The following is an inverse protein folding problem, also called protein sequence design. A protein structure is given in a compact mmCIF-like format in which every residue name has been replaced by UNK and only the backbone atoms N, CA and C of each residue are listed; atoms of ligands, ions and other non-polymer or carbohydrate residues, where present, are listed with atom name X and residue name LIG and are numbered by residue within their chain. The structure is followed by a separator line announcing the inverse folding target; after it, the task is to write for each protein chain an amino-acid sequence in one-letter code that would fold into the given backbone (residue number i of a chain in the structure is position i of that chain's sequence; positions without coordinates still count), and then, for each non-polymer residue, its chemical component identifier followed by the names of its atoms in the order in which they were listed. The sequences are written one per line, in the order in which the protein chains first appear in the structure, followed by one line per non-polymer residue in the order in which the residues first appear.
data_IF_995248673319
#
_entry.id   IF_995248673319
#
_cell.length_a   1.000
_cell.length_b   1.000
_cell.length_c   1.000
_cell.angle_alpha   90.00
_cell.angle_beta   90.00
_cell.angle_gamma   90.00
#
_symmetry.space_group_name_H-M   'P 1'
#
loop_
_entity.id
_entity.type
_entity.pdbx_description
1 polymer ?
#
# COMPACT_ATOMS: atom_id res chain seq x y z
N UNK A 1 0.10 15.51 -40.20
CA UNK A 1 -0.83 15.77 -38.68
C UNK A 1 -0.68 14.75 -38.25
N UNK A 2 0.16 14.60 -37.51
CA UNK A 2 0.52 13.07 -36.76
C UNK A 2 -1.00 12.61 -36.00
N UNK A 3 -1.56 11.59 -36.16
CA UNK A 3 -2.40 10.66 -35.41
C UNK A 3 -2.75 11.37 -34.23
N UNK A 4 -3.53 11.59 -33.61
CA UNK A 4 -4.65 11.53 -32.42
C UNK A 4 -5.09 10.02 -31.98
N UNK A 5 -4.10 9.44 -31.56
CA UNK A 5 -4.49 7.66 -31.25
C UNK A 5 -5.53 8.26 -30.13
N UNK A 6 -6.46 7.62 -30.22
CA UNK A 6 -7.55 7.63 -29.23
C UNK A 6 -7.13 6.96 -28.15
N UNK A 7 -6.00 7.03 -27.21
CA UNK A 7 -5.38 6.70 -26.36
C UNK A 7 -6.41 6.79 -25.03
N UNK A 8 -6.95 6.15 -24.21
CA UNK A 8 -7.71 6.11 -23.18
C UNK A 8 -7.19 7.11 -22.43
N UNK A 9 -7.92 9.00 -22.07
CA UNK A 9 -7.12 9.39 -21.11
C UNK A 9 -7.42 9.35 -20.14
N UNK A 10 -6.67 8.62 -19.37
CA UNK A 10 -6.70 8.80 -17.72
C UNK A 10 -6.27 9.52 -17.09
N UNK A 11 -5.53 10.80 -17.57
CA UNK A 11 -5.57 12.21 -16.93
C UNK A 11 -6.78 13.18 -17.19
N UNK A 12 -6.95 13.90 -16.28
CA UNK A 12 -8.35 15.06 -16.37
C UNK A 12 -8.02 15.81 -17.49
N UNK A 13 -9.23 15.76 -18.20
CA UNK A 13 -9.29 16.54 -19.61
C UNK A 13 -9.47 17.46 -19.97
N UNK A 14 -10.19 18.46 -18.34
CA UNK A 14 -10.55 19.77 -18.03
C UNK A 14 -10.04 20.50 -16.93
N UNK A 15 -10.04 21.68 -17.38
CA UNK A 15 -9.75 22.46 -15.71
C UNK A 15 -9.67 22.48 -14.71
N UNK A 16 -11.44 22.28 -14.75
CA UNK A 16 -12.15 22.35 -13.52
C UNK A 16 -11.70 20.46 -12.90
N UNK A 17 -11.73 19.50 -13.52
CA UNK A 17 -11.36 17.82 -12.95
C UNK A 17 -10.06 18.18 -12.42
N UNK A 18 -9.05 18.71 -12.95
CA UNK A 18 -7.87 18.92 -12.72
C UNK A 18 -7.61 19.36 -11.09
N UNK A 19 -8.68 20.60 -11.14
CA UNK A 19 -9.03 21.55 -10.03
C UNK A 19 -8.98 20.95 -9.15
N UNK A 20 -10.54 19.62 -8.85
CA UNK A 20 -10.57 18.81 -8.41
C UNK A 20 -9.77 17.98 -7.80
N UNK A 21 -9.15 17.40 -8.77
CA UNK A 21 -8.11 16.38 -8.11
C UNK A 21 -7.30 16.67 -6.94
N UNK A 22 -6.43 18.24 -7.88
CA UNK A 22 -5.55 18.77 -6.55
C UNK A 22 -5.91 19.69 -5.63
N UNK A 23 -7.47 19.95 -5.30
CA UNK A 23 -8.19 20.00 -4.24
C UNK A 23 -7.61 19.00 -3.48
N UNK A 24 -8.73 18.21 -3.62
CA UNK A 24 -8.69 16.57 -2.74
C UNK A 24 -7.58 16.24 -2.28
N UNK A 25 -6.59 16.02 -3.48
CA UNK A 25 -4.87 15.45 -2.93
C UNK A 25 -4.11 16.38 -1.82
N UNK A 26 -4.71 18.15 -1.91
CA UNK A 26 -4.43 18.60 -1.20
C UNK A 26 -4.68 18.88 -0.01
N UNK A 27 -6.16 18.59 -0.02
CA UNK A 27 -7.15 18.31 1.47
C UNK A 27 -6.35 17.29 2.43
N UNK A 28 -6.10 16.12 1.32
CA UNK A 28 -5.24 14.60 2.26
C UNK A 28 -4.14 15.14 2.65
N UNK A 29 -3.16 15.84 1.54
CA UNK A 29 -1.80 16.08 2.30
C UNK A 29 -1.86 17.09 3.33
N UNK A 30 -2.59 18.24 3.01
CA UNK A 30 -2.55 19.23 4.59
C UNK A 30 -3.29 18.02 6.03
N UNK A 31 -4.14 17.22 6.26
CA UNK A 31 -4.46 16.40 7.13
C UNK A 31 -3.63 15.42 7.68
N UNK A 32 -3.08 14.68 6.42
CA UNK A 32 -1.55 13.65 6.77
C UNK A 32 -0.52 14.63 7.64
N UNK A 33 -0.55 15.71 6.77
CA UNK A 33 0.90 16.99 7.29
C UNK A 33 0.49 17.20 9.08
N UNK A 34 -0.95 17.25 9.18
CA UNK A 34 -1.36 17.19 10.48
C UNK A 34 -1.38 16.32 11.62
N UNK A 35 -1.90 15.44 10.78
CA UNK A 35 -1.42 14.10 11.64
C UNK A 35 0.24 13.49 12.08
N UNK A 36 1.06 13.79 10.97
CA UNK A 36 2.51 13.45 11.21
C UNK A 36 2.91 14.39 12.13
N UNK A 37 2.30 15.81 12.32
CA UNK A 37 3.23 16.62 13.23
C UNK A 37 2.14 16.51 15.10
N UNK A 38 0.94 15.85 15.05
CA UNK A 38 0.06 16.21 16.49
C UNK A 38 -0.27 14.94 16.67
N UNK A 39 0.12 13.68 16.01
CA UNK A 39 0.14 12.32 16.60
C UNK A 39 1.72 11.99 17.17
N UNK A 40 2.24 11.85 18.46
CA UNK A 40 3.17 12.45 19.31
C UNK A 40 4.00 11.37 18.10
N UNK A 41 5.51 10.81 17.99
CA UNK A 41 6.24 10.12 17.40
C UNK A 41 6.63 8.67 18.56
N UNK A 42 6.29 7.42 17.50
CA UNK A 42 5.86 6.22 18.08
C UNK A 42 4.68 5.68 18.70
N UNK A 43 3.24 6.77 18.65
CA UNK A 43 1.82 6.37 19.08
C UNK A 43 1.53 4.95 18.38
N UNK A 44 2.12 5.51 16.70
CA UNK A 44 1.13 4.38 15.79
C UNK A 44 1.67 3.23 15.64
N UNK A 45 0.89 1.75 15.51
CA UNK A 45 1.84 0.87 15.56
C UNK A 45 2.59 0.67 14.60
N UNK A 46 3.73 -0.31 15.30
CA UNK A 46 4.68 -0.18 14.82
C UNK A 46 5.61 0.55 14.33
N UNK A 47 5.43 1.97 14.63
CA UNK A 47 6.01 2.74 13.86
C UNK A 47 7.69 2.95 14.39
N UNK A 48 7.40 2.87 15.64
CA UNK A 48 9.15 2.64 16.39
C UNK A 48 9.94 1.45 16.03
N UNK A 49 9.09 0.45 15.51
CA UNK A 49 10.30 -0.60 15.00
C UNK A 49 10.92 -0.09 13.49
N UNK A 50 9.87 0.13 12.42
CA UNK A 50 9.83 0.36 11.42
C UNK A 50 10.53 1.50 11.46
N UNK A 51 11.07 2.96 12.43
CA UNK A 51 11.99 3.76 12.16
C UNK A 51 13.44 3.09 12.71
N UNK A 52 12.85 2.17 13.63
CA UNK A 52 14.44 1.40 13.95
C UNK A 52 15.22 0.78 13.40
N UNK A 53 14.43 -0.11 12.23
CA UNK A 53 15.12 -0.36 10.88
C UNK A 53 15.68 1.02 10.04
N UNK A 54 14.87 1.58 9.49
CA UNK A 54 16.05 3.00 9.32
C UNK A 54 16.87 3.57 9.60
N UNK A 55 16.63 3.68 10.91
CA UNK A 55 17.57 4.18 11.66
C UNK A 55 19.28 3.06 11.74
N UNK A 56 19.15 2.05 11.44
CA UNK A 56 19.85 1.41 11.55
C UNK A 56 20.39 1.38 10.36
N UNK A 57 19.89 1.70 9.40
CA UNK A 57 20.82 1.78 8.00
C UNK A 57 21.19 3.02 8.39
N UNK A 58 20.46 4.27 8.69
CA UNK A 58 21.19 5.28 8.17
C UNK A 58 22.35 5.50 8.58
N UNK A 59 22.59 4.90 10.20
CA UNK A 59 23.95 5.14 10.96
C UNK A 59 24.98 4.15 10.21
N UNK A 60 24.92 3.23 8.90
CA UNK A 60 25.50 3.14 7.83
C UNK A 60 26.12 1.60 8.35
N UNK A 61 25.17 1.02 8.85
CA UNK A 61 25.01 -0.45 9.52
C UNK A 61 24.45 -1.53 7.98
N UNK A 62 24.78 -2.93 7.83
CA UNK A 62 23.81 -3.64 6.97
C UNK A 62 22.67 -4.35 7.55
N UNK A 63 21.82 -4.30 6.91
CA UNK A 63 20.89 -5.35 6.65
C UNK A 63 20.93 -5.85 8.16
N UNK A 64 19.43 -6.10 8.99
CA UNK A 64 19.62 -6.32 9.83
C UNK A 64 19.29 -8.17 10.08
N UNK A 65 20.29 -8.91 10.54
CA UNK A 65 20.16 -10.33 10.75
C UNK A 65 19.49 -10.74 11.55
N UNK A 66 18.16 -11.87 11.90
CA UNK A 66 17.13 -11.98 12.65
C UNK A 66 18.06 -13.51 13.06
N UNK A 67 17.66 -13.42 14.41
CA UNK A 67 17.68 -14.34 15.28
C UNK A 67 16.88 -14.37 16.69
N UNK A 68 16.57 -15.49 17.05
CA UNK A 68 15.99 -15.53 18.17
C UNK A 68 16.18 -14.61 19.82
N UNK A 69 17.48 -14.50 20.00
CA UNK A 69 18.78 -13.68 20.45
C UNK A 69 18.99 -12.43 20.26
N UNK A 70 18.47 -11.99 19.06
CA UNK A 70 18.99 -10.12 18.80
C UNK A 70 17.82 -9.63 18.65
N UNK A 71 17.09 -9.09 19.31
CA UNK A 71 15.72 -8.70 18.55
C UNK A 71 16.21 -7.13 19.29
N UNK A 72 17.11 -6.47 18.17
CA UNK A 72 17.09 -5.20 17.94
C UNK A 72 15.72 -4.67 18.11
N UNK A 73 15.57 -2.86 18.35
CA UNK A 73 14.73 -1.89 18.64
C UNK A 73 13.29 -2.39 17.09
N UNK A 74 14.14 -2.58 16.23
CA UNK A 74 12.97 -2.99 14.91
C UNK A 74 12.30 -4.45 15.10
N UNK A 75 12.47 -4.80 16.49
CA UNK A 75 11.60 -6.46 16.60
C UNK A 75 11.30 -7.14 15.04
N UNK A 76 10.28 -7.75 14.55
CA UNK A 76 9.71 -8.66 13.73
C UNK A 76 9.75 -7.55 12.72
N UNK A 77 9.99 -6.19 12.54
CA UNK A 77 9.55 -5.30 11.20
C UNK A 77 11.48 -5.45 10.57
N UNK A 78 12.32 -6.28 11.30
CA UNK A 78 13.61 -6.76 10.63
C UNK A 78 13.33 -7.78 9.86
N UNK A 79 12.04 -8.50 9.47
CA UNK A 79 12.16 -9.49 8.89
C UNK A 79 11.77 -9.14 7.42
N UNK A 80 11.19 -7.43 7.58
CA UNK A 80 10.24 -6.76 6.34
C UNK A 80 11.26 -6.85 4.96
N UNK A 81 10.87 -6.59 3.68
CA UNK A 81 11.98 -6.26 2.80
C UNK A 81 12.46 -4.68 2.54
N UNK A 82 13.33 -4.85 2.28
CA UNK A 82 14.18 -3.29 2.15
C UNK A 82 13.78 -2.34 2.09
N UNK A 83 13.21 -2.08 1.27
CA UNK A 83 12.94 -0.84 0.01
C UNK A 83 12.91 0.67 0.54
N UNK A 84 12.15 0.16 1.95
CA UNK A 84 11.55 1.55 2.48
C UNK A 84 12.45 1.94 3.31
N UNK A 85 12.58 1.16 3.99
CA UNK A 85 14.07 1.59 4.77
C UNK A 85 15.11 1.69 4.28
N UNK A 86 15.59 1.40 3.20
CA UNK A 86 16.85 1.90 2.84
C UNK A 86 16.69 3.40 1.88
N UNK A 87 15.78 4.01 1.50
CA UNK A 87 15.15 5.13 0.79
C UNK A 87 15.00 6.22 2.46
N UNK A 88 14.28 5.41 3.19
CA UNK A 88 14.58 6.54 4.50
C UNK A 88 15.59 6.46 5.69
N UNK A 89 16.27 5.77 5.78
CA UNK A 89 18.01 5.72 5.53
C UNK A 89 18.42 6.66 5.23
N UNK A 90 19.03 6.72 3.86
CA UNK A 90 19.32 7.64 3.40
C UNK A 90 18.62 8.77 3.69
N UNK A 91 17.76 9.04 3.81
CA UNK A 91 16.84 10.93 3.58
C UNK A 91 17.60 11.41 5.26
N UNK A 92 17.18 9.96 6.23
CA UNK A 92 17.75 10.89 7.65
C UNK A 92 19.10 10.35 8.11
N UNK A 93 19.85 10.12 7.13
CA UNK A 93 21.09 9.56 7.90
C UNK A 93 22.00 11.26 8.36
N UNK A 94 21.83 12.33 7.60
CA UNK A 94 22.21 13.40 7.92
C UNK A 94 22.13 14.18 9.21
N UNK A 95 20.71 13.38 9.96
CA UNK A 95 20.60 14.05 11.02
C UNK A 95 20.37 13.54 12.71
N UNK A 96 21.04 14.12 13.68
CA UNK A 96 21.69 13.25 14.86
C UNK A 96 20.15 12.77 15.29
N UNK A 97 20.56 11.63 16.09
CA UNK A 97 19.56 10.61 16.54
C UNK A 97 20.12 10.13 17.57
N UNK A 98 21.23 10.49 18.37
CA UNK A 98 21.76 10.15 19.36
C UNK A 98 21.09 9.99 20.54
N UNK A 99 19.39 10.77 20.51
CA UNK A 99 18.93 11.04 21.56
C UNK A 99 17.60 10.01 21.34
N UNK A 100 17.77 9.02 20.63
CA UNK A 100 17.21 7.67 20.21
C UNK A 100 16.67 7.07 21.20
N UNK A 101 17.55 6.74 22.22
CA UNK A 101 17.16 5.90 23.48
C UNK A 101 16.24 6.67 25.00
N UNK A 102 16.29 7.99 24.59
CA UNK A 102 15.71 9.20 25.54
C UNK A 102 14.56 8.79 25.46
N UNK A 103 13.85 8.85 24.00
CA UNK A 103 12.78 8.66 23.17
C UNK A 103 11.96 7.19 23.21
N UNK A 104 12.72 6.36 23.28
CA UNK A 104 12.33 4.80 22.99
C UNK A 104 12.47 4.29 24.39
N UNK A 105 11.40 5.23 25.28
CA UNK A 105 10.94 4.71 26.13
C UNK A 105 9.76 4.26 26.64
N UNK A 106 8.81 2.96 26.42
CA UNK A 106 7.65 2.32 26.38
C UNK A 106 7.19 3.02 27.91
N UNK A 107 5.75 2.75 27.68
CA UNK A 107 4.71 3.16 28.95
C UNK A 107 4.71 1.61 29.36
N UNK A 108 5.13 0.70 30.77
CA UNK A 108 4.54 -0.54 31.55
C UNK A 108 3.35 -0.41 31.45
N UNK A 109 2.29 0.88 32.28
CA UNK A 109 0.66 0.83 31.92
C UNK A 109 -0.19 0.99 30.72
N UNK A 110 0.81 0.90 29.54
CA UNK A 110 0.02 1.25 28.29
C UNK A 110 -1.02 -0.43 28.05
N UNK A 111 -2.15 0.28 27.64
CA UNK A 111 -3.55 -1.09 27.41
C UNK A 111 -3.69 -1.00 26.07
N UNK A 112 -2.49 -1.82 25.15
CA UNK A 112 -2.29 -2.09 24.27
C UNK A 112 -3.67 -3.35 23.68
N UNK A 113 -3.88 -3.23 22.26
CA UNK A 113 -4.47 -4.05 20.96
C UNK A 113 -6.52 -4.32 22.07
N UNK A 114 -6.44 -3.57 23.03
CA UNK A 114 -8.11 -2.98 23.76
C UNK A 114 -8.62 -2.15 23.75
N UNK A 115 -9.35 -1.21 22.55
CA UNK A 115 -9.66 -0.26 23.13
C UNK A 115 -10.92 0.07 24.16
N UNK A 116 -11.51 -1.01 24.41
CA UNK A 116 -12.73 -0.98 25.91
C UNK A 116 -12.06 -0.75 26.44
N UNK A 117 -10.76 -1.42 27.33
CA UNK A 117 -10.48 -1.54 28.31
C UNK A 117 -10.07 -0.33 29.09
N UNK A 118 -10.52 0.36 30.18
CA UNK A 118 -10.15 1.44 30.65
C UNK A 118 -8.62 1.76 31.29
N UNK A 119 -7.86 2.52 30.83
CA UNK A 119 -6.55 2.76 31.13
C UNK A 119 -5.75 3.64 30.00
N UNK A 120 -4.24 4.14 30.41
CA UNK A 120 -3.23 4.76 29.85
C UNK A 120 -3.53 3.89 28.40
N UNK A 121 -3.64 5.48 27.66
CA UNK A 121 -3.63 4.28 25.65
C UNK A 121 -2.48 5.24 25.49
N UNK A 122 -1.75 5.55 25.69
CA UNK A 122 -0.36 6.21 25.49
C UNK A 122 0.93 5.07 25.37
N UNK A 123 1.54 4.65 24.11
CA UNK A 123 2.26 3.62 24.10
C UNK A 123 3.77 4.11 24.82
N UNK A 124 3.81 5.59 24.50
CA UNK A 124 5.27 5.94 25.04
C UNK A 124 5.07 6.83 26.07
N UNK A 125 5.66 6.69 27.19
CA UNK A 125 6.04 7.75 28.58
C UNK A 125 5.76 9.16 28.05
N UNK A 126 6.53 9.37 27.22
CA UNK A 126 6.80 10.78 27.06
C UNK A 126 5.91 11.32 25.66
N UNK A 127 4.96 10.76 25.19
CA UNK A 127 3.62 11.20 24.55
C UNK A 127 2.86 12.48 24.81
N UNK A 128 2.82 12.91 25.98
CA UNK A 128 2.57 14.43 26.31
C UNK A 128 3.77 15.28 26.88
N UNK A 129 4.67 15.11 26.06
CA UNK A 129 5.78 16.36 26.21
C UNK A 129 6.13 17.37 24.66
N UNK A 130 5.79 18.28 24.99
CA UNK A 130 6.03 19.14 24.08
C UNK A 130 7.76 18.97 23.38
N UNK A 131 7.76 18.61 22.10
CA UNK A 131 8.94 18.14 21.62
C UNK A 131 10.18 19.34 20.76
N UNK A 132 10.87 19.54 21.06
CA UNK A 132 11.39 20.18 19.60
C UNK A 132 11.90 19.60 18.30
N UNK A 133 11.65 20.57 17.05
CA UNK A 133 11.79 19.66 15.78
C UNK A 133 13.33 19.81 15.38
N UNK A 134 13.74 18.77 16.37
CA UNK A 134 15.32 18.37 16.07
C UNK A 134 15.55 17.10 16.72
N UNK A 135 16.62 16.27 16.65
CA UNK A 135 17.14 15.03 16.72
C UNK A 135 16.22 13.56 16.46
N UNK A 136 15.86 12.86 16.65
CA UNK A 136 15.13 12.10 16.65
C UNK A 136 13.81 12.35 16.38
N UNK A 137 12.76 13.46 16.41
CA UNK A 137 11.69 13.54 15.82
C UNK A 137 11.81 14.13 15.15
N UNK A 138 12.77 15.15 14.79
CA UNK A 138 12.36 15.62 13.55
C UNK A 138 13.23 14.16 12.32
N UNK A 139 13.68 13.20 12.67
CA UNK A 139 13.79 12.24 11.71
C UNK A 139 12.50 11.31 11.32
N UNK A 140 11.80 11.39 12.49
CA UNK A 140 10.32 10.69 12.45
C UNK A 140 9.65 11.93 11.64
N UNK A 141 9.79 12.74 12.05
CA UNK A 141 8.75 13.98 10.89
C UNK A 141 9.55 13.48 9.10
N UNK A 142 10.20 13.52 9.05
CA UNK A 142 10.50 13.46 7.88
C UNK A 142 10.30 11.76 7.25
N UNK A 143 10.52 10.90 7.76
CA UNK A 143 10.04 9.26 7.61
C UNK A 143 8.03 9.90 7.42
N UNK A 144 7.45 10.59 8.37
CA UNK A 144 6.32 10.45 8.09
C UNK A 144 5.65 11.36 6.90
N UNK A 145 6.68 12.50 6.43
CA UNK A 145 6.64 13.35 4.77
C UNK A 145 6.80 12.05 4.13
N UNK A 146 7.77 12.03 4.08
CA UNK A 146 8.21 10.44 3.08
C UNK A 146 7.15 9.94 2.61
N UNK A 147 6.28 9.19 3.95
CA UNK A 147 5.19 7.89 3.94
C UNK A 147 3.60 8.56 2.96
N UNK A 148 3.40 10.52 3.44
CA UNK A 148 2.72 10.73 3.32
C UNK A 148 3.05 11.20 1.72
N UNK A 149 4.09 12.00 1.15
CA UNK A 149 4.62 11.47 -0.10
C UNK A 149 3.87 10.60 -0.89
N UNK A 150 4.35 8.68 -0.96
CA UNK A 150 4.07 7.84 -1.35
C UNK A 150 2.45 7.75 -1.21
N UNK A 151 1.89 7.95 -0.41
CA UNK A 151 0.00 8.05 -0.07
C UNK A 151 -0.37 9.14 -0.50
N UNK A 152 0.06 10.12 -1.58
CA UNK A 152 -0.27 11.06 -2.75
C UNK A 152 -0.23 10.83 -4.29
N UNK A 153 0.63 9.61 -3.95
CA UNK A 153 1.18 8.93 -5.13
C UNK A 153 0.33 8.31 -5.33
N UNK A 154 0.04 7.34 -4.81
CA UNK A 154 -1.18 5.95 -4.35
C UNK A 154 -2.21 6.40 -4.90
N UNK A 155 -2.97 7.92 -4.43
CA UNK A 155 -4.28 8.97 -4.50
C UNK A 155 -4.56 8.99 -6.01
N UNK A 156 -3.13 9.39 -6.50
CA UNK A 156 -3.34 9.25 -7.98
C UNK A 156 -3.36 8.49 -9.00
N UNK A 157 -2.84 7.07 -8.85
CA UNK A 157 -2.78 5.56 -9.86
C UNK A 157 -4.35 5.37 -8.97
N UNK A 158 -5.05 5.28 -7.76
CA UNK A 158 -6.17 5.12 -7.20
C UNK A 158 -7.23 6.04 -8.00
N UNK A 159 -7.46 7.28 -8.63
CA UNK A 159 -7.93 8.33 -9.39
C UNK A 159 -7.51 7.34 -10.83
N UNK A 160 -6.23 6.95 -11.89
CA UNK A 160 -6.33 6.74 -12.90
C UNK A 160 -7.09 5.54 -12.86
N UNK A 161 -6.98 4.28 -12.05
CA UNK A 161 -7.89 3.21 -12.03
C UNK A 161 -8.82 3.54 -12.20
N UNK A 162 -9.56 4.47 -11.14
CA UNK A 162 -11.02 4.78 -11.30
C UNK A 162 -11.30 5.28 -12.65
N UNK A 163 -10.43 6.30 -13.30
CA UNK A 163 -11.01 6.95 -14.73
C UNK A 163 -10.61 5.90 -16.01
N UNK A 164 -10.34 4.78 -15.86
CA UNK A 164 -10.45 3.41 -16.60
C UNK A 164 -11.16 2.76 -16.68
N UNK A 165 -11.83 2.22 -15.30
CA UNK A 165 -12.81 1.73 -14.97
C UNK A 165 -14.25 2.61 -15.31
N UNK A 166 -14.25 3.91 -15.26
CA UNK A 166 -15.52 4.74 -15.39
C UNK A 166 -15.32 5.63 -16.55
N UNK A 167 -15.01 5.27 -18.07
CA UNK A 167 -14.90 5.97 -18.92
C UNK A 167 -15.90 7.34 -19.39
N UNK A 168 -17.10 6.90 -18.97
CA UNK A 168 -18.04 7.88 -19.20
C UNK A 168 -18.78 8.72 -18.63
N UNK A 169 -18.03 8.87 -16.87
CA UNK A 169 -18.07 9.84 -15.60
C UNK A 169 -16.83 10.56 -15.62
N UNK A 170 -16.91 11.56 -15.17
CA UNK A 170 -15.90 12.65 -13.92
C UNK A 170 -16.33 12.62 -12.83
N UNK A 171 -17.52 12.23 -12.65
CA UNK A 171 -17.94 12.67 -11.03
C UNK A 171 -17.69 11.33 -10.57
N UNK A 172 -17.59 9.69 -11.27
CA UNK A 172 -17.29 8.53 -10.27
C UNK A 172 -15.60 8.32 -9.86
N UNK A 173 -15.28 8.92 -10.66
CA UNK A 173 -13.56 8.92 -10.72
C UNK A 173 -13.47 10.12 -9.37
N UNK A 174 -13.39 10.89 -9.34
CA UNK A 174 -13.51 11.87 -8.53
C UNK A 174 -14.40 11.33 -7.53
N UNK A 175 -15.43 10.88 -6.86
CA UNK A 175 -15.85 10.08 -5.76
C UNK A 175 -14.65 9.05 -5.37
N UNK A 176 -14.19 8.26 -6.37
CA UNK A 176 -13.41 7.47 -5.88
C UNK A 176 -12.27 7.72 -5.16
N UNK A 177 -11.75 8.91 -5.99
CA UNK A 177 -10.04 9.48 -5.38
C UNK A 177 -11.10 10.03 -3.89
N UNK A 178 -11.92 10.78 -3.67
CA UNK A 178 -12.47 11.69 -2.15
C UNK A 178 -13.08 10.74 -1.53
N UNK A 179 -13.44 9.42 -1.73
CA UNK A 179 -13.50 8.32 -0.65
C UNK A 179 -12.31 7.72 0.06
N UNK A 180 -11.68 7.16 -1.40
CA UNK A 180 -10.24 7.04 -0.48
C UNK A 180 -9.53 8.19 0.46
N UNK A 181 -9.11 9.10 0.08
CA UNK A 181 -8.33 10.28 0.36
C UNK A 181 -8.91 10.36 2.11
N UNK A 182 -10.89 10.28 2.16
CA UNK A 182 -11.10 10.31 3.19
C UNK A 182 -11.26 9.42 4.40
N UNK A 183 -10.68 7.99 4.02
CA UNK A 183 -10.61 7.06 5.04
C UNK A 183 -9.83 7.37 6.05
N UNK A 184 -10.38 7.35 7.13
CA UNK A 184 -9.64 7.91 8.09
C UNK A 184 -8.87 6.76 8.73
N UNK A 185 -8.67 5.90 8.83
CA UNK A 185 -7.63 5.00 8.74
C UNK A 185 -6.29 5.43 7.80
N UNK A 186 -6.25 5.29 6.77
CA UNK A 186 -5.70 5.56 5.23
C UNK A 186 -4.92 7.08 5.15
N UNK A 187 -5.62 7.77 5.72
CA UNK A 187 -4.98 9.13 5.95
C UNK A 187 -3.40 9.09 7.34
N UNK A 188 -4.22 8.44 8.13
CA UNK A 188 -3.12 8.55 9.47
C UNK A 188 -2.22 7.09 8.96
N UNK A 189 -2.40 6.21 8.56
CA UNK A 189 -1.32 5.39 8.25
C UNK A 189 -0.32 6.15 6.91
N UNK A 190 -0.49 7.00 6.81
CA UNK A 190 -0.03 7.29 5.47
C UNK A 190 0.40 8.47 5.69
N UNK A 191 0.64 9.28 7.34
CA UNK A 191 1.27 10.20 7.90
C UNK A 191 2.58 9.49 9.16
N UNK A 192 2.43 7.76 8.98
CA UNK A 192 3.29 7.00 9.81
C UNK A 192 4.35 6.13 9.20
N UNK A 193 5.79 6.51 10.10
CA UNK A 193 6.75 5.61 9.18
C UNK A 193 6.23 4.21 9.48
N UNK A 194 6.32 4.15 7.96
CA UNK A 194 6.25 2.32 7.60
C UNK A 194 6.17 1.67 6.65
N UNK A 195 6.48 0.39 6.12
CA UNK A 195 6.72 0.04 4.57
C UNK A 195 4.99 -0.20 4.06
N UNK A 196 4.09 -0.28 4.70
CA UNK A 196 3.16 -0.40 4.22
C UNK A 196 2.56 0.62 2.90
N UNK A 197 3.14 2.08 3.48
CA UNK A 197 2.88 2.81 2.40
C UNK A 197 3.58 2.97 0.83
N UNK A 198 4.86 2.27 1.14
CA UNK A 198 5.67 1.61 -0.07
C UNK A 198 4.76 0.49 -1.31
N UNK A 199 4.53 -0.49 -0.50
CA UNK A 199 3.73 -1.77 -1.06
C UNK A 199 2.82 -1.13 -1.43
N UNK A 200 1.73 -0.08 -0.77
CA UNK A 200 0.77 0.44 -0.96
C UNK A 200 0.72 0.95 -2.67
N UNK A 201 1.68 2.08 -2.31
CA UNK A 201 1.88 2.77 -3.85
C UNK A 201 2.36 1.93 -5.05
N UNK A 202 3.05 1.04 -4.61
CA UNK A 202 3.79 -0.22 -6.11
C UNK A 202 3.00 -1.35 -6.34
N UNK A 203 1.55 -1.38 -5.49
CA UNK A 203 0.64 -2.33 -5.65
C UNK A 203 -0.11 -1.70 -6.47
N UNK A 204 -0.78 -0.24 -6.01
CA UNK A 204 -1.63 0.53 -6.89
C UNK A 204 -0.73 0.33 -7.97
N UNK A 205 0.17 1.09 -8.41
CA UNK A 205 1.28 1.61 -10.02
C UNK A 205 1.10 -0.12 -10.55
N UNK A 206 1.35 -0.96 -9.81
CA UNK A 206 0.82 -2.59 -10.93
C UNK A 206 -0.05 -2.44 -11.37
N UNK A 207 -1.39 -2.65 -10.54
CA UNK A 207 -2.46 -2.06 -10.55
C UNK A 207 -3.36 -1.75 -12.00
N UNK A 208 -2.66 0.06 -11.94
CA UNK A 208 -2.80 0.42 -12.73
C UNK A 208 -2.47 0.62 -14.46
N UNK A 209 -0.84 0.07 -14.01
CA UNK A 209 -0.21 -0.14 -15.24
C UNK A 209 -1.29 -1.11 -16.12
N UNK A 210 -1.41 -2.67 -15.23
CA UNK A 210 -1.99 -3.81 -15.55
C UNK A 210 -3.34 -3.08 -16.15
N UNK A 211 -4.26 -2.43 -15.62
CA UNK A 211 -5.33 -2.10 -16.31
C UNK A 211 -5.12 -0.98 -17.60
N UNK A 212 -4.16 0.09 -17.22
CA UNK A 212 -3.83 0.45 -18.68
C UNK A 212 -3.33 -0.58 -19.68
N UNK A 213 -2.66 -1.13 -19.60
CA UNK A 213 -2.48 -2.38 -20.72
C UNK A 213 -3.56 -3.07 -21.08
N UNK A 214 -4.59 -3.39 -20.32
CA UNK A 214 -5.71 -4.26 -21.02
C UNK A 214 -6.73 -3.00 -21.70
N UNK A 215 -6.57 -1.98 -21.60
CA UNK A 215 -7.79 -0.60 -22.32
C UNK A 215 -6.45 -0.45 -23.67
N UNK A 216 -5.00 -0.88 -23.97
CA UNK A 216 -4.26 -0.66 -25.09
C UNK A 216 -5.57 -1.52 -26.49
N UNK A 217 -5.66 -0.89 -27.93
CA UNK A 217 -5.92 -0.73 -28.67
C UNK A 217 -5.21 -2.44 -28.73
N UNK A 218 -5.96 -3.64 -29.48
CA UNK A 218 -5.33 -4.68 -29.88
C UNK A 218 -4.48 -4.68 -31.11
N UNK A 219 -4.27 -4.03 -31.96
CA UNK A 219 -3.77 -3.63 -32.83
C UNK A 219 -2.46 -2.80 -32.59
N UNK A 220 -2.50 -2.12 -31.15
CA UNK A 220 -0.93 -1.42 -30.85
C UNK A 220 -0.15 -2.50 -30.31
N UNK A 221 0.95 -2.68 -31.01
CA UNK A 221 1.94 -4.03 -30.07
C UNK A 221 2.89 -3.60 -28.89
N UNK A 222 2.43 -3.85 -28.15
CA UNK A 222 2.97 -4.00 -26.68
C UNK A 222 4.42 -3.96 -26.93
N UNK A 223 5.18 -2.54 -26.53
CA UNK A 223 6.35 -2.14 -26.52
C UNK A 223 7.56 -3.32 -25.42
N UNK A 224 8.25 -3.18 -25.86
CA UNK A 224 9.14 -4.32 -24.81
C UNK A 224 9.13 -3.38 -23.05
N UNK A 225 9.60 -1.43 -23.46
CA UNK A 225 9.71 -0.74 -22.32
C UNK A 225 8.00 -1.03 -21.64
N UNK A 226 6.28 -1.41 -22.19
CA UNK A 226 5.79 -1.52 -21.41
C UNK A 226 5.63 -2.55 -20.65
N UNK A 227 6.22 -3.91 -20.77
CA UNK A 227 6.20 -4.39 -19.93
C UNK A 227 7.56 -4.33 -18.60
N UNK A 228 8.99 -3.74 -19.52
CA UNK A 228 10.09 -3.04 -18.67
C UNK A 228 9.88 -2.98 -17.20
N UNK A 229 8.57 -1.47 -17.51
CA UNK A 229 7.92 -0.77 -16.43
C UNK A 229 6.79 -1.47 -15.39
N UNK A 230 6.99 -2.46 -15.95
CA UNK A 230 5.56 -3.95 -15.32
C UNK A 230 6.56 -4.11 -14.43
N UNK A 231 7.76 -4.84 -15.08
CA UNK A 231 8.84 -5.51 -14.58
C UNK A 231 9.73 -4.83 -13.19
N UNK A 232 9.79 -3.57 -13.30
CA UNK A 232 10.17 -2.35 -12.52
C UNK A 232 9.38 -2.42 -10.84
N UNK A 233 7.40 -2.25 -11.59
CA UNK A 233 7.04 -1.93 -10.69
C UNK A 233 6.70 -3.39 -9.81
N UNK A 234 6.37 -4.25 -10.27
CA UNK A 234 6.70 -5.80 -9.69
C UNK A 234 7.84 -5.43 -8.53
N UNK A 235 8.74 -5.27 -8.94
CA UNK A 235 10.42 -5.63 -8.41
C UNK A 235 10.06 -4.46 -7.22
N UNK A 236 10.21 -3.10 -7.40
CA UNK A 236 9.48 -2.65 -6.01
C UNK A 236 8.83 -2.66 -5.64
N UNK A 237 7.28 -4.03 -5.19
CA UNK A 237 6.65 -4.12 -4.89
C UNK A 237 7.20 -5.43 -3.91
N UNK A 238 7.61 -6.40 -4.71
CA UNK A 238 8.15 -7.34 -3.90
C UNK A 238 9.28 -6.87 -3.07
N UNK A 239 9.96 -6.20 -2.85
CA UNK A 239 11.01 -5.08 -2.10
C UNK A 239 10.46 -4.30 -1.21
N UNK A 240 9.35 -4.09 -1.02
CA UNK A 240 8.65 -3.05 0.08
C UNK A 240 7.84 -4.54 0.61
N UNK A 241 7.56 -5.19 0.58
CA UNK A 241 6.47 -6.32 1.39
C UNK A 241 6.72 -7.36 0.71
N UNK A 242 6.84 -8.50 1.75
CA UNK A 242 6.65 -9.72 1.19
C UNK A 242 4.87 -10.26 0.23
N UNK A 243 3.90 -9.69 0.66
CA UNK A 243 2.81 -9.54 0.17
C UNK A 243 2.34 -9.54 -1.40
N UNK A 244 3.88 -7.81 -1.67
CA UNK A 244 4.01 -7.03 -2.84
C UNK A 244 4.08 -8.80 -4.19
N UNK A 245 4.82 -9.94 -3.65
CA UNK A 245 5.04 -11.17 -4.46
C UNK A 245 3.69 -11.79 -5.29
N UNK A 246 2.10 -11.31 -4.22
CA UNK A 246 1.00 -11.40 -4.69
C UNK A 246 0.96 -11.33 -6.07
N UNK A 247 1.22 -9.64 -6.52
CA UNK A 247 1.13 -8.90 -7.90
C UNK A 247 1.92 -9.80 -9.35
N UNK A 248 2.23 -11.04 -8.70
CA UNK A 248 3.43 -11.84 -10.02
C UNK A 248 2.50 -12.39 -10.47
N UNK A 249 1.88 -13.16 -9.41
CA UNK A 249 0.61 -14.31 -9.93
C UNK A 249 -0.23 -13.52 -10.73
N UNK A 250 -0.70 -12.19 -10.10
CA UNK A 250 -1.62 -11.38 -11.55
C UNK A 250 -1.58 -11.01 -12.45
N UNK A 251 0.22 -10.10 -12.51
CA UNK A 251 0.40 -10.20 -13.39
C UNK A 251 0.92 -11.57 -15.00
N UNK A 252 0.91 -12.09 -14.33
CA UNK A 252 0.62 -13.66 -14.88
C UNK A 252 -0.61 -13.62 -15.99
N UNK A 253 -1.54 -13.47 -14.53
CA UNK A 253 -2.73 -13.96 -14.97
C UNK A 253 -3.25 -12.65 -16.63
N UNK A 254 -2.60 -11.38 -16.48
CA UNK A 254 -2.89 -10.75 -17.20
C UNK A 254 -2.26 -10.57 -18.72
N UNK A 255 -0.90 -11.13 -18.25
CA UNK A 255 -0.35 -11.54 -19.39
C UNK A 255 -0.48 -12.51 -20.33
N UNK A 256 -1.49 -13.48 -19.77
CA UNK A 256 -2.17 -14.78 -20.73
C UNK A 256 -3.34 -14.43 -20.56
N UNK A 257 -3.85 -13.60 -20.32
CA UNK A 257 -5.48 -12.68 -20.79
C UNK A 257 -5.04 -11.80 -22.29
N UNK A 258 -4.26 -11.35 -22.19
CA UNK A 258 -3.36 -10.22 -23.18
C UNK A 258 -3.30 -10.98 -24.22
N UNK A 259 -2.53 -12.02 -24.50
CA UNK A 259 -1.88 -12.67 -24.73
C UNK A 259 -3.09 -13.83 -25.83
N UNK A 260 -4.27 -13.81 -25.34
CA UNK A 260 -5.79 -14.61 -25.20
C UNK A 260 -6.42 -13.54 -26.19
N UNK A 261 -6.39 -12.37 -25.41
CA UNK A 261 -7.17 -11.54 -26.71
C UNK A 261 -6.80 -11.13 -28.10
N UNK A 262 -5.05 -10.90 -27.87
CA UNK A 262 -4.58 -10.22 -29.14
C UNK A 262 -4.64 -11.72 -30.12
N UNK A 263 -5.10 -12.67 -29.84
CA UNK A 263 -4.05 -14.01 -30.13
C UNK A 263 -2.86 -14.12 -30.70
N UNK A 264 -1.71 -14.14 -29.92
CA UNK A 264 -0.50 -14.04 -29.33
C UNK A 264 -0.05 -14.44 -28.44
N UNK A 265 0.09 -16.43 -28.61
CA UNK A 265 0.48 -17.04 -27.45
C UNK A 265 2.55 -16.37 -27.50
N UNK A 266 2.81 -15.81 -28.78
CA UNK A 266 3.86 -15.52 -28.26
C UNK A 266 4.45 -14.44 -27.87
N UNK A 267 3.19 -13.53 -27.32
CA UNK A 267 3.69 -12.36 -26.71
C UNK A 267 4.32 -12.71 -25.16
N UNK A 268 3.67 -14.25 -24.51
CA UNK A 268 4.38 -14.96 -23.04
C UNK A 268 5.36 -14.99 -23.06
N UNK A 269 6.57 -15.61 -24.16
CA UNK A 269 7.96 -15.10 -24.11
C UNK A 269 8.19 -14.30 -24.47
N UNK A 270 7.51 -12.93 -25.23
CA UNK A 270 8.36 -11.64 -25.03
C UNK A 270 8.31 -10.91 -24.21
N UNK A 271 7.16 -11.06 -23.06
CA UNK A 271 6.93 -10.53 -21.88
C UNK A 271 7.76 -11.16 -20.48
N UNK A 272 8.10 -12.06 -21.24
CA UNK A 272 9.23 -13.23 -20.13
C UNK A 272 10.60 -12.52 -19.11
N UNK A 273 11.53 -11.70 -20.33
CA UNK A 273 12.91 -11.12 -20.35
C UNK A 273 12.48 -9.48 -19.51
N UNK A 274 11.07 -8.86 -20.30
CA UNK A 274 11.31 -7.73 -19.70
C UNK A 274 10.74 -7.58 -18.46
N UNK A 275 10.04 -8.53 -17.79
CA UNK A 275 9.11 -7.98 -16.69
C UNK A 275 10.43 -9.03 -15.72
N UNK A 276 10.86 -10.36 -15.77
CA UNK A 276 11.57 -11.01 -14.96
C UNK A 276 13.29 -10.14 -14.55
N UNK A 277 13.67 -9.98 -15.61
CA UNK A 277 15.30 -9.32 -15.58
C UNK A 277 14.78 -8.12 -14.52
N UNK A 278 13.63 -6.74 -14.30
CA UNK A 278 13.50 -6.32 -13.56
C UNK A 278 13.54 -6.79 -11.98
N UNK A 279 12.64 -7.24 -11.71
CA UNK A 279 12.08 -8.44 -10.66
C UNK A 279 13.82 -8.84 -10.25
N UNK A 280 13.78 -9.85 -10.84
CA UNK A 280 15.06 -9.99 -10.24
C UNK A 280 16.16 -9.23 -10.03
N UNK A 281 16.24 -8.50 -10.82
CA UNK A 281 17.77 -7.32 -10.64
C UNK A 281 17.24 -6.35 -9.03
N UNK A 282 16.22 -6.24 -9.19
CA UNK A 282 15.35 -5.24 -7.94
C UNK A 282 15.50 -5.84 -6.70
N UNK A 283 14.59 -7.34 -6.39
CA UNK A 283 14.29 -7.96 -5.06
C UNK A 283 15.03 -8.97 -5.51
N UNK A 284 15.13 -10.07 -6.49
CA UNK A 284 16.07 -11.03 -6.31
C UNK A 284 17.36 -11.37 -5.37
N UNK A 285 18.51 -10.50 -5.55
CA UNK A 285 19.59 -10.43 -4.31
C UNK A 285 18.83 -10.59 -2.64
N UNK A 286 17.73 -9.65 -2.42
CA UNK A 286 17.17 -9.67 -1.22
C UNK A 286 16.73 -11.17 -0.72
N UNK A 287 15.80 -11.85 -2.01
CA UNK A 287 15.55 -13.13 -1.35
C UNK A 287 16.20 -14.12 -1.51
N UNK A 288 17.90 -14.01 -2.51
CA UNK A 288 18.85 -14.78 -2.40
C UNK A 288 19.49 -14.81 -0.90
N UNK A 289 19.48 -13.75 -0.17
CA UNK A 289 20.14 -13.46 1.12
C UNK A 289 19.26 -14.19 1.88
N UNK A 290 18.16 -14.25 2.13
CA UNK A 290 17.22 -14.65 3.02
C UNK A 290 17.96 -16.34 2.75
N UNK A 291 17.64 -16.84 1.54
CA UNK A 291 17.70 -18.18 1.73
C UNK A 291 19.10 -18.46 2.01
N UNK A 292 19.82 -17.67 1.83
CA UNK A 292 21.48 -18.29 1.99
C UNK A 292 21.75 -17.72 3.71
N UNK A 293 21.19 -16.68 4.16
CA UNK A 293 20.92 -16.81 5.74
C UNK A 293 20.24 -17.96 6.77
N UNK A 294 19.07 -18.22 6.06
CA UNK A 294 18.49 -19.09 6.76
C UNK A 294 17.76 -20.34 6.21
N UNK A 295 18.35 -20.61 4.80
CA UNK A 295 17.29 -21.24 4.42
C UNK A 295 16.03 -21.23 3.78
N UNK A 296 15.23 -20.55 4.05
CA UNK A 296 14.24 -20.16 3.51
C UNK A 296 14.31 -18.50 2.58
N UNK A 297 13.68 -18.86 1.26
CA UNK A 297 13.70 -17.86 0.32
C UNK A 297 12.83 -16.52 0.98
N UNK A 298 11.66 -16.99 1.29
CA UNK A 298 10.56 -15.76 2.31
C UNK A 298 10.90 -15.37 3.23
N UNK A 299 11.89 -16.03 4.03
CA UNK A 299 11.85 -15.77 5.22
C UNK A 299 11.08 -15.60 6.35
N UNK A 300 9.58 -16.49 6.48
CA UNK A 300 8.17 -16.71 6.47
C UNK A 300 8.83 -17.29 7.91
N UNK A 301 9.53 -18.92 8.00
CA UNK A 301 10.31 -19.36 8.82
C UNK A 301 10.50 -18.60 10.41
N UNK A 302 11.47 -17.90 10.13
CA UNK A 302 11.99 -17.13 10.74
C UNK A 302 10.95 -15.90 11.70
N UNK A 303 10.02 -15.50 10.72
CA UNK A 303 9.09 -14.10 11.29
C UNK A 303 8.21 -15.29 12.00
N UNK A 304 7.91 -16.27 11.79
CA UNK A 304 7.10 -16.63 12.87
C UNK A 304 7.59 -17.72 13.82
N UNK A 305 8.99 -17.99 13.89
CA UNK A 305 9.67 -17.63 14.95
C UNK A 305 9.60 -16.90 15.93
N UNK A 306 9.76 -15.46 15.69
CA UNK A 306 9.43 -14.43 16.38
C UNK A 306 8.30 -14.17 17.07
N UNK A 307 6.82 -13.98 16.06
CA UNK A 307 6.02 -14.04 16.29
C UNK A 307 5.38 -14.50 17.01
N UNK A 308 5.90 -15.59 17.08
CA UNK A 308 4.98 -17.40 17.57
C UNK A 308 4.10 -18.14 16.44
N UNK A 309 4.13 -19.47 16.29
CA UNK A 309 2.90 -19.77 15.34
C UNK A 309 2.20 -20.03 16.19
N UNK A 310 1.14 -20.06 15.71
CA UNK A 310 -0.77 -19.98 16.26
C UNK A 310 -0.46 -21.88 16.21
N UNK A 311 -0.78 -22.32 17.07
CA UNK A 311 -0.96 -23.48 17.49
C UNK A 311 -2.14 -24.58 17.23
N UNK A 312 -3.09 -23.36 17.28
CA UNK A 312 -4.37 -23.98 16.64
C UNK A 312 -5.02 -23.62 15.66
N UNK A 313 -6.05 -24.70 14.66
CA UNK A 313 -6.31 -24.24 13.82
C UNK A 313 -7.74 -23.29 14.17
N UNK A 314 -7.62 -22.55 13.12
CA UNK A 314 -8.68 -21.38 13.20
C UNK A 314 -10.51 -22.08 13.01
N UNK A 315 -11.48 -21.58 13.63
CA UNK A 315 -12.86 -22.22 13.75
C UNK A 315 -13.36 -20.99 12.63
N UNK A 316 -14.43 -21.58 11.96
CA UNK A 316 -14.67 -20.62 11.77
C UNK A 316 -15.67 -19.29 11.87
N UNK A 317 -15.91 -19.50 13.11
CA UNK A 317 -16.73 -18.82 14.17
C UNK A 317 -15.23 -17.45 14.65
N UNK A 318 -14.11 -18.08 14.72
CA UNK A 318 -13.17 -17.11 15.26
C UNK A 318 -12.44 -16.35 13.61
N UNK A 319 -12.58 -17.01 12.13
CA UNK A 319 -12.09 -16.09 11.47
C UNK A 319 -13.31 -15.21 11.05
N UNK A 320 -14.43 -15.11 11.08
CA UNK A 320 -15.59 -14.07 11.36
C UNK A 320 -15.40 -13.33 12.59
N UNK A 321 -14.92 -13.54 13.68
CA UNK A 321 -14.37 -12.74 14.67
C UNK A 321 -12.95 -11.33 14.05
N UNK A 322 -12.01 -12.04 13.71
CA UNK A 322 -11.14 -11.61 13.27
C UNK A 322 -12.03 -10.47 11.20
N UNK A 323 -12.78 -10.62 10.87
CA UNK A 323 -13.27 -9.93 10.12
C UNK A 323 -13.82 -8.71 10.17
N UNK A 324 -14.59 -8.72 11.63
CA UNK A 324 -14.95 -7.59 12.51
C UNK A 324 -13.67 -6.88 12.67
N UNK A 325 -12.63 -7.10 13.60
CA UNK A 325 -11.15 -6.57 13.20
C UNK A 325 -11.33 -5.42 12.29
N UNK A 326 -10.68 -6.49 11.40
CA UNK A 326 -10.19 -6.15 9.86
C UNK A 326 -11.61 -5.16 9.61
N UNK A 327 -12.93 -5.00 9.37
CA UNK A 327 -13.69 -3.76 9.45
C UNK A 327 -13.18 -2.53 10.56
N UNK A 328 -13.04 -2.87 11.01
CA UNK A 328 -12.63 -1.55 12.77
C UNK A 328 -11.36 -0.73 11.95
N UNK A 329 -10.02 -1.90 11.60
CA UNK A 329 -9.13 -1.04 11.37
C UNK A 329 -9.09 -0.92 10.25
N UNK A 330 -9.97 -1.02 9.11
CA UNK A 330 -9.65 -0.03 7.49
C UNK A 330 -10.75 0.84 7.55
N UNK A 331 -11.60 1.40 8.71
CA UNK A 331 -12.16 2.33 8.65
C UNK A 331 -11.47 3.48 9.54
N UNK A 332 -11.02 2.71 10.91
CA UNK A 332 -10.24 3.62 11.42
C UNK A 332 -10.23 3.10 12.66
N UNK A 333 -9.51 2.70 13.16
CA UNK A 333 -8.76 2.74 15.03
C UNK A 333 -7.05 2.79 14.94
N UNK A 334 -7.15 3.56 15.49
CA UNK A 334 -6.04 4.63 15.90
C UNK A 334 -5.14 3.81 17.02
N UNK A 335 -3.95 4.63 17.08
CA UNK A 335 -3.04 4.24 18.44
C UNK A 335 -2.37 3.10 18.59
N UNK A 336 -2.36 2.40 19.12
CA UNK A 336 -1.76 0.84 19.42
C UNK A 336 -2.81 -0.23 19.50
N UNK A 337 -4.27 0.20 18.42
CA UNK A 337 -4.88 -0.62 18.35
C UNK A 337 -6.25 -0.12 19.30
N UNK A 338 -6.08 1.18 19.81
CA UNK A 338 -6.43 1.68 21.41
C UNK A 338 -7.50 2.17 21.32
N UNK A 339 -7.86 2.91 20.31
CA UNK A 339 -8.30 4.45 20.40
C UNK A 339 -9.47 3.82 18.96
N UNK A 340 -10.79 3.91 19.06
CA UNK A 340 -11.97 3.51 18.17
C UNK A 340 -13.29 5.30 18.09
N UNK A 341 -12.95 4.84 16.66
CA UNK A 341 -13.76 5.55 16.39
C UNK A 341 -15.67 5.43 17.01
N UNK A 342 -16.33 6.65 17.11
CA UNK A 342 -17.52 6.79 17.29
C UNK A 342 -18.48 5.50 17.07
N UNK A 343 -18.80 4.32 17.85
CA UNK A 343 -20.12 3.37 17.19
C UNK A 343 -21.32 3.87 15.98
N UNK A 344 -21.36 4.97 15.84
CA UNK A 344 -22.37 5.33 14.47
C UNK A 344 -21.56 6.15 13.63
N UNK A 345 -19.75 5.91 13.50
CA UNK A 345 -19.55 6.37 12.72
C UNK A 345 -19.28 5.43 11.97
N UNK A 346 -18.98 4.17 12.46
CA UNK A 346 -18.68 2.76 11.16
C UNK A 346 -20.21 2.35 10.89
N UNK A 347 -20.88 2.99 11.24
CA UNK A 347 -22.67 2.27 10.90
C UNK A 347 -22.55 3.37 9.71
N UNK A 348 -22.30 4.73 9.55
CA UNK A 348 -22.47 5.56 8.21
C UNK A 348 -21.57 4.88 7.62
N UNK A 349 -20.37 4.27 8.10
CA UNK A 349 -19.91 3.25 6.56
C UNK A 349 -19.82 2.50 6.29
N UNK A 350 -20.11 1.73 6.96
CA UNK A 350 -20.95 0.25 6.02
C UNK A 350 -22.08 0.82 5.03
N UNK A 351 -23.00 1.86 5.56
CA UNK A 351 -24.32 2.63 4.53
C UNK A 351 -23.66 2.65 3.48
N UNK A 352 -22.32 3.72 3.40
CA UNK A 352 -21.50 4.25 2.30
C UNK A 352 -20.68 2.80 1.55
N UNK A 353 -20.43 1.80 1.96
CA UNK A 353 -19.72 0.68 2.05
C UNK A 353 -20.82 0.06 0.66
N UNK A 354 -22.06 -0.19 1.35
CA UNK A 354 -23.45 -0.78 0.90
C UNK A 354 -23.76 -0.39 -0.37
N UNK A 355 -24.03 1.11 -0.37
CA UNK A 355 -23.88 2.31 -1.33
C UNK A 355 -23.16 2.07 -2.77
N UNK A 356 -22.02 2.38 -2.38
CA UNK A 356 -20.83 2.08 -3.00
C UNK A 356 -20.98 1.07 -3.99
N UNK A 357 -21.03 -0.34 -3.25
CA UNK A 357 -21.30 -1.80 -4.30
C UNK A 357 -22.52 -1.43 -4.81
N UNK A 358 -23.16 -1.25 -4.10
CA UNK A 358 -24.54 -0.82 -5.08
C UNK A 358 -24.82 0.12 -6.54
N UNK A 359 -24.00 1.20 -6.48
CA UNK A 359 -23.93 1.71 -7.48
C UNK A 359 -22.97 1.01 -8.53
N UNK A 360 -21.89 0.98 -7.75
CA UNK A 360 -21.41 -0.46 -8.54
C UNK A 360 -21.22 -0.96 -9.64
N UNK A 361 -22.29 -1.96 -8.76
CA UNK A 361 -22.97 -2.96 -9.65
C UNK A 361 -23.88 -2.52 -10.75
N UNK A 362 -24.88 -1.43 -10.05
CA UNK A 362 -25.73 -0.66 -11.69
C UNK A 362 -25.16 0.18 -12.91
N UNK A 363 -23.77 0.76 -12.66
CA UNK A 363 -22.60 0.59 -13.45
C UNK A 363 -22.26 0.00 -14.45
N UNK A 364 -22.21 -1.30 -13.84
CA UNK A 364 -21.89 -2.72 -14.13
C UNK A 364 -22.66 -3.32 -15.38
N UNK A 365 -23.87 -3.09 -15.07
CA UNK A 365 -25.13 -3.37 -15.82
C UNK A 365 -25.56 -2.51 -17.01
N UNK A 366 -25.17 -1.36 -16.20
CA UNK A 366 -25.13 -0.20 -17.65
C UNK A 366 -24.33 -0.51 -19.20
N UNK A 367 -22.80 -0.38 -18.45
CA UNK A 367 -21.67 -1.13 -18.89
C UNK A 367 -21.71 -2.55 -19.83
N UNK A 368 -22.81 -3.54 -19.26
CA UNK A 368 -22.79 -4.74 -19.83
C UNK A 368 -23.93 -4.74 -21.46
N UNK A 369 -24.66 -3.54 -21.00
CA UNK A 369 -26.08 -3.22 -21.49
C UNK A 369 -25.45 -2.73 -23.01
N UNK A 370 -24.11 -1.47 -22.92
CA UNK A 370 -23.29 -1.25 -23.98
C UNK A 370 -22.23 -1.75 -24.36
N UNK A 371 -22.76 -3.12 -24.88
CA UNK A 371 -21.68 -4.45 -25.36
C UNK A 371 -20.81 -3.82 -26.91
N UNK A 372 -21.30 -3.53 -27.66
CA UNK A 372 -20.98 -2.99 -28.44
C UNK A 372 -19.88 -2.15 -28.72
N UNK A 373 -19.54 -1.10 -27.81
CA UNK A 373 -18.91 0.29 -27.49
C UNK A 373 -17.99 -0.56 -26.76
N UNK A 374 -16.70 0.46 -27.31
CA UNK A 374 -14.42 0.01 -27.32
C UNK A 374 -14.67 0.28 -25.98
N UNK A 375 -14.66 1.58 -25.44
CA UNK A 375 -14.47 2.37 -24.23
C UNK A 375 -15.87 0.94 -23.22
N UNK A 376 -16.46 0.61 -23.12
CA UNK A 376 -17.24 -0.38 -22.27
C UNK A 376 -16.52 -1.46 -22.20
N UNK A 377 -16.34 -1.96 -23.44
CA UNK A 377 -15.32 -3.16 -23.37
C UNK A 377 -13.97 -3.06 -22.40
N UNK A 378 -13.19 -2.03 -22.70
CA UNK A 378 -11.99 -1.57 -21.97
C UNK A 378 -12.50 -1.33 -20.65
N UNK A 379 -13.22 -0.61 -20.15
CA UNK A 379 -14.01 -0.58 -18.76
C UNK A 379 -14.54 -2.33 -18.05
N UNK A 380 -14.93 -2.69 -18.67
CA UNK A 380 -15.44 -4.44 -18.07
C UNK A 380 -13.69 -4.79 -17.78
N UNK A 381 -12.91 -5.13 -18.88
CA UNK A 381 -11.54 -5.41 -18.56
C UNK A 381 -10.81 -5.30 -17.60
N UNK A 382 -11.24 -3.49 -16.87
CA UNK A 382 -10.76 -2.98 -15.70
C UNK A 382 -11.46 -3.28 -14.71
N UNK A 383 -12.96 -3.41 -14.27
CA UNK A 383 -13.64 -4.31 -13.58
C UNK A 383 -13.01 -5.79 -13.75
N UNK A 384 -12.85 -6.43 -14.03
CA UNK A 384 -12.70 -8.03 -13.87
C UNK A 384 -10.98 -7.89 -13.52
N UNK A 385 -10.39 -7.19 -13.55
CA UNK A 385 -9.19 -6.95 -13.28
C UNK A 385 -9.42 -7.12 -11.71
N UNK A 386 -9.85 -5.74 -11.51
CA UNK A 386 -10.02 -5.44 -9.77
C UNK A 386 -11.16 -6.64 -9.38
N UNK A 387 -12.01 -7.43 -9.97
CA UNK A 387 -12.46 -8.60 -8.87
C UNK A 387 -11.67 -9.78 -9.08
N UNK A 388 -10.27 -10.16 -9.92
CA UNK A 388 -9.81 -11.01 -10.14
C UNK A 388 -8.89 -10.80 -8.57
N UNK A 389 -8.01 -9.60 -8.52
CA UNK A 389 -7.63 -8.95 -7.39
C UNK A 389 -8.41 -9.04 -6.53
N UNK A 390 -9.62 -8.64 -6.47
CA UNK A 390 -9.97 -8.68 -4.90
C UNK A 390 -9.94 -9.84 -4.37
N UNK A 391 -10.39 -10.73 -5.42
CA UNK A 391 -11.05 -12.51 -4.92
C UNK A 391 -9.44 -12.96 -4.79
N UNK A 392 -7.90 -12.49 -5.50
CA UNK A 392 -6.68 -13.18 -4.88
C UNK A 392 -6.60 -13.01 -3.34
N UNK A 393 -6.75 -11.49 -3.07
CA UNK A 393 -6.89 -11.02 -1.60
C UNK A 393 -7.37 -12.09 -0.26
N UNK A 394 -8.53 -12.48 -1.03
CA UNK A 394 -9.39 -13.21 0.17
C UNK A 394 -8.94 -14.75 -0.05
N UNK A 395 -7.37 -14.89 -0.59
CA UNK A 395 -7.27 -16.28 -0.54
C UNK A 395 -5.47 -16.17 -0.49
N UNK A 396 -5.13 -15.17 -0.06
CA UNK A 396 -3.65 -14.36 0.13
C UNK A 396 -3.76 -14.09 1.73
#
# INVERSE_FOLDING_TARGET
MPFATSESRWWPSTWAERMAVVLIIGVFAALGFAYSVRVPPFETPDEVHHYAFARHLALGNPLPIQTTDSRGRWEHEGTQAPLYYYLLGRLIAGIDQSDFDAIDQVNPYANLGNPLYPGNKNYMLYSAVERPSAGTVLAVYVGRWFSLFLGIFTLLFCYGIARLAFPGSVALPLLALATTAAIPQFQFISATVSNDNAVILFGSAVIFWLARLLTFAPERPLRWWDLGILGVLLGAAALSKLQGLGLLGLAGLVICWLAWLRKDVRLLLRAFLPVAVPVVLIAGWWYWRNFSLYGDWLGVDQLLSINGMRSEPRTAAQFWGELRGVRYSFWGLFGWFSILLPVFIYRVLDVISVVAVFLKEMTQVSLWRAAADRPAQQARRVHLLLLVWFAMLLFL
#
